data_IF_476413474156
#
_entry.id   IF_476413474156
#
_cell.length_a   1.000
_cell.length_b   1.000
_cell.length_c   1.000
_cell.angle_alpha   90.00
_cell.angle_beta   90.00
_cell.angle_gamma   90.00
#
_symmetry.space_group_name_H-M   'P 1'
#
loop_
_entity.id
_entity.type
_entity.pdbx_description
1 polymer ?
#
# COMPACT_ATOMS: atom_id res chain seq x y z
N UNK A 1 14.27 34.70 -25.73
CA UNK A 1 12.36 34.39 -25.59
C UNK A 1 12.83 33.00 -25.55
N UNK A 2 12.03 32.18 -24.16
CA UNK A 2 11.94 30.96 -23.73
C UNK A 2 11.81 29.92 -24.50
N UNK A 3 12.79 29.07 -24.20
CA UNK A 3 12.50 27.59 -24.62
C UNK A 3 10.66 27.10 -24.24
N UNK A 4 9.93 26.63 -24.74
CA UNK A 4 9.30 25.33 -24.68
C UNK A 4 9.42 24.43 -25.44
N UNK A 5 10.00 23.50 -24.74
CA UNK A 5 9.94 21.55 -25.40
C UNK A 5 8.64 21.68 -24.69
N UNK A 6 7.78 20.40 -25.85
CA UNK A 6 6.62 20.06 -25.07
C UNK A 6 6.60 18.55 -24.68
N UNK A 7 7.28 18.63 -23.14
CA UNK A 7 7.55 17.24 -23.08
C UNK A 7 6.18 16.68 -22.42
N UNK A 8 4.79 16.07 -22.94
CA UNK A 8 4.23 15.58 -22.91
C UNK A 8 4.39 14.29 -22.48
N UNK A 9 4.31 13.75 -21.47
CA UNK A 9 4.58 12.46 -20.65
C UNK A 9 3.34 11.95 -20.39
N UNK A 10 2.73 11.37 -21.18
CA UNK A 10 1.15 11.05 -21.00
C UNK A 10 1.29 9.58 -19.98
N UNK A 11 1.29 9.55 -18.76
CA UNK A 11 1.54 8.88 -17.67
C UNK A 11 0.48 7.93 -18.54
N UNK A 12 0.69 6.49 -18.43
CA UNK A 12 -0.23 5.73 -18.80
C UNK A 12 -1.18 5.37 -17.22
N UNK A 13 -2.46 5.65 -17.68
CA UNK A 13 -3.40 5.76 -16.35
C UNK A 13 -3.81 4.39 -15.93
N UNK A 14 -3.39 3.67 -14.81
CA UNK A 14 -3.15 2.16 -14.88
C UNK A 14 -4.89 2.26 -14.04
N UNK A 15 -5.52 1.44 -14.58
CA UNK A 15 -7.52 2.15 -14.37
C UNK A 15 -7.36 1.42 -12.92
N UNK A 16 -6.36 0.38 -12.11
CA UNK A 16 -6.76 1.21 -10.72
C UNK A 16 -5.89 2.11 -10.02
N UNK A 17 -5.71 3.19 -10.31
CA UNK A 17 -5.38 4.54 -10.58
C UNK A 17 -5.47 5.26 -9.18
N UNK A 18 -5.18 4.49 -7.75
CA UNK A 18 -5.10 5.19 -6.24
C UNK A 18 -4.24 4.55 -5.67
N UNK A 19 -3.77 5.59 -4.96
CA UNK A 19 -3.02 4.48 -4.01
C UNK A 19 -3.75 3.65 -2.97
N UNK A 20 -3.33 2.92 -2.59
CA UNK A 20 -4.21 1.88 -1.69
C UNK A 20 -3.74 1.89 -0.32
N UNK A 21 -4.89 2.14 0.46
CA UNK A 21 -4.48 2.63 1.99
C UNK A 21 -4.96 1.77 3.14
N UNK A 22 -3.80 1.50 4.15
CA UNK A 22 -4.26 0.46 4.83
C UNK A 22 -4.54 0.98 6.09
N UNK A 23 -4.99 0.71 7.42
CA UNK A 23 -4.74 1.24 8.99
C UNK A 23 -3.89 0.69 9.97
N UNK A 24 -2.53 1.26 9.87
CA UNK A 24 -1.85 0.49 11.33
C UNK A 24 -2.51 0.90 12.87
N UNK A 25 -2.90 -0.25 13.14
CA UNK A 25 -3.80 -1.02 14.12
C UNK A 25 -3.46 -0.18 15.70
N UNK A 26 -2.05 0.08 15.95
CA UNK A 26 -1.12 0.03 17.16
C UNK A 26 -1.86 2.08 17.48
N UNK A 27 -2.06 2.57 16.45
CA UNK A 27 -2.46 4.45 16.53
C UNK A 27 -3.35 4.85 15.78
N UNK A 28 -3.70 4.10 14.61
CA UNK A 28 -4.82 4.11 14.02
C UNK A 28 -4.39 5.13 12.60
N UNK A 29 -3.28 5.13 12.44
CA UNK A 29 -2.55 6.10 11.51
C UNK A 29 -2.85 5.21 9.53
N UNK A 30 -3.13 6.08 9.01
CA UNK A 30 -3.19 5.51 8.05
C UNK A 30 -1.47 5.12 6.95
N UNK A 31 -1.50 4.38 6.10
CA UNK A 31 -0.61 3.36 6.03
C UNK A 31 -0.60 3.31 4.14
N UNK A 32 -0.34 4.57 3.25
CA UNK A 32 -0.19 4.21 2.02
C UNK A 32 0.78 2.61 1.57
N UNK A 33 -0.02 2.02 0.94
CA UNK A 33 0.97 0.53 0.16
C UNK A 33 1.68 1.37 -0.99
N UNK A 34 3.10 1.11 -0.84
CA UNK A 34 3.77 0.97 -1.70
C UNK A 34 4.31 0.24 -2.96
N UNK A 35 4.05 -1.42 -2.39
CA UNK A 35 4.35 -2.53 -3.01
C UNK A 35 2.74 -3.38 -2.83
N UNK A 36 1.87 -3.47 -3.71
CA UNK A 36 0.10 -4.12 -3.63
C UNK A 36 1.28 -5.47 -4.11
N UNK A 37 1.92 -5.78 -4.79
CA UNK A 37 2.46 -7.39 -4.70
C UNK A 37 2.66 -7.83 -3.52
N UNK A 38 3.73 -7.24 -2.62
CA UNK A 38 3.89 -7.48 -0.93
C UNK A 38 2.48 -7.81 -0.16
N UNK A 39 1.73 -7.01 -0.58
CA UNK A 39 0.32 -7.26 0.27
C UNK A 39 -0.80 -8.47 0.07
N UNK A 40 -0.76 -8.89 -1.01
CA UNK A 40 -1.36 -9.64 -1.67
C UNK A 40 -0.62 -11.44 -1.45
N UNK A 41 0.55 -11.09 -1.44
CA UNK A 41 1.94 -12.48 -1.56
C UNK A 41 1.51 -12.97 -0.08
N UNK A 42 1.10 -14.18 0.14
CA UNK A 42 1.04 -15.26 1.56
C UNK A 42 2.04 -15.44 1.91
N UNK A 43 3.65 -15.41 1.12
CA UNK A 43 4.73 -15.97 1.43
C UNK A 43 5.64 -14.17 2.00
N UNK A 44 4.66 -13.42 2.01
CA UNK A 44 5.25 -11.89 2.66
C UNK A 44 5.07 -11.58 3.77
N UNK A 45 5.23 -11.40 4.89
CA UNK A 45 5.37 -11.01 5.92
C UNK A 45 5.16 -9.99 6.22
N UNK A 46 5.47 -8.96 5.69
CA UNK A 46 5.33 -7.48 5.82
C UNK A 46 5.78 -6.94 4.14
N UNK A 47 4.85 -5.59 4.08
CA UNK A 47 4.90 -4.77 2.90
C UNK A 47 6.02 -3.43 3.01
N UNK A 48 6.25 -2.91 1.94
CA UNK A 48 6.56 -1.71 2.20
C UNK A 48 5.55 -0.85 1.88
N UNK A 49 5.87 0.63 2.66
CA UNK A 49 4.70 1.75 2.81
C UNK A 49 5.12 2.93 3.66
N UNK A 50 4.27 3.62 3.82
CA UNK A 50 4.70 4.61 4.18
C UNK A 50 3.59 5.57 5.19
N UNK A 51 3.80 6.05 5.87
CA UNK A 51 2.79 6.95 6.66
C UNK A 51 1.79 8.14 6.08
N UNK A 52 0.85 7.98 5.80
CA UNK A 52 -0.24 9.27 5.30
C UNK A 52 -0.62 9.85 6.60
N UNK A 53 0.05 10.27 7.22
CA UNK A 53 -0.05 11.47 8.65
C UNK A 53 0.89 12.43 8.43
N UNK A 54 0.15 13.84 9.37
CA UNK A 54 0.75 15.04 9.32
C UNK A 54 0.63 16.02 8.30
N UNK A 55 1.80 16.70 8.00
CA UNK A 55 1.40 17.54 6.66
C UNK A 55 2.68 17.18 5.63
N UNK A 56 3.79 16.44 6.01
CA UNK A 56 4.91 16.04 4.83
C UNK A 56 4.67 14.38 4.50
N UNK A 57 4.99 14.04 3.29
CA UNK A 57 5.36 12.97 2.95
C UNK A 57 6.25 12.15 3.92
N UNK A 58 5.86 10.92 4.41
CA UNK A 58 6.87 10.29 5.35
C UNK A 58 8.11 9.11 4.14
N UNK A 59 8.75 8.89 4.89
CA UNK A 59 9.96 7.98 4.30
C UNK A 59 9.27 6.53 4.03
N UNK A 60 9.08 5.86 3.00
CA UNK A 60 8.95 4.09 3.05
C UNK A 60 9.55 3.44 4.47
N UNK A 61 8.84 2.58 5.14
CA UNK A 61 9.12 2.03 6.00
C UNK A 61 8.70 0.20 5.80
N UNK A 62 9.23 -0.62 6.30
CA UNK A 62 8.64 -1.91 6.71
C UNK A 62 7.17 -1.79 7.34
N UNK A 63 6.17 -3.05 7.48
CA UNK A 63 5.28 -2.97 7.92
C UNK A 63 4.47 -4.28 7.90
N UNK A 64 4.51 -5.11 8.80
CA UNK A 64 3.83 -6.58 9.51
C UNK A 64 2.47 -6.50 8.90
N UNK A 65 2.26 -7.56 8.20
CA UNK A 65 0.81 -7.19 7.77
C UNK A 65 -0.21 -7.72 9.14
N UNK A 66 0.14 -8.69 10.09
CA UNK A 66 -0.68 -8.61 11.40
C UNK A 66 -0.70 -7.35 11.77
N UNK A 67 0.06 -5.81 12.01
CA UNK A 67 -0.62 -4.78 12.09
C UNK A 67 -1.60 -3.96 11.70
N UNK A 68 -1.62 -4.05 10.01
CA UNK A 68 -2.65 -3.67 9.31
C UNK A 68 -3.66 -4.28 9.19
N UNK A 69 -5.15 -3.06 9.01
CA UNK A 69 -6.18 -3.30 8.24
C UNK A 69 -6.98 -2.59 7.23
N UNK A 70 -8.13 -3.17 7.05
CA UNK A 70 -8.75 -1.82 5.86
C UNK A 70 -8.93 -0.54 6.75
N UNK A 71 -9.32 0.45 6.48
CA UNK A 71 -10.18 1.35 7.29
C UNK A 71 -10.92 1.22 7.61
N UNK A 72 -12.26 0.50 7.23
CA UNK A 72 -13.04 -0.14 8.27
C UNK A 72 -13.23 -0.93 9.43
N UNK A 73 -11.63 -1.35 10.06
CA UNK A 73 -11.31 -2.21 10.83
C UNK A 73 -11.35 -3.69 10.23
N UNK A 74 -12.01 -4.15 8.59
CA UNK A 74 -12.05 -5.22 8.78
C UNK A 74 -10.55 -6.02 8.40
N UNK A 75 -10.72 -7.07 8.86
CA UNK A 75 -9.12 -8.13 8.68
C UNK A 75 -9.11 -7.91 7.45
N UNK A 76 -7.48 -8.67 7.17
CA UNK A 76 -7.03 -8.71 5.83
C UNK A 76 -7.72 -10.41 5.67
N UNK A 77 -7.73 -10.36 3.87
CA UNK A 77 -8.23 -11.70 3.74
C UNK A 77 -7.06 -13.17 3.99
N UNK A 78 -7.88 -14.17 4.52
CA UNK A 78 -6.71 -15.26 4.60
C UNK A 78 -6.03 -15.56 3.89
N UNK A 79 -6.53 -15.39 2.46
CA UNK A 79 -5.55 -15.82 0.95
C UNK A 79 -3.81 -14.92 1.11
N UNK A 80 -4.24 -13.60 1.96
CA UNK A 80 -2.94 -12.89 1.64
C UNK A 80 -2.27 -13.08 2.63
N UNK A 81 -2.59 -13.70 3.72
CA UNK A 81 -1.70 -14.45 5.34
C UNK A 81 -1.12 -15.58 5.32
N UNK A 82 -1.64 -16.13 4.32
CA UNK A 82 -1.70 -17.75 4.81
C UNK A 82 -1.27 -18.64 3.56
N UNK A 83 -0.16 -18.85 3.61
CA UNK A 83 0.05 -20.06 2.12
C UNK A 83 -0.54 -21.12 2.12
N UNK A 84 -1.47 -21.85 2.74
CA UNK A 84 -2.02 -22.74 2.75
C UNK A 84 -3.76 -22.92 2.97
N UNK A 85 -4.24 -21.38 2.31
CA UNK A 85 -5.52 -21.59 2.45
C UNK A 85 -6.13 -22.29 1.48
N UNK A 86 -6.00 -22.46 0.70
CA UNK A 86 -6.59 -23.35 -0.48
C UNK A 86 -6.50 -25.02 0.15
N UNK A 87 -6.31 -25.12 1.55
CA UNK A 87 -6.27 -26.60 1.83
C UNK A 87 -6.92 -26.88 2.92
N UNK A 88 -8.12 -25.64 2.81
CA UNK A 88 -9.35 -26.62 3.52
C UNK A 88 -10.74 -26.97 2.98
#
# INVERSE_FOLDING_TARGET
MLQMARGGSTAEIDPLEGPMFLKYRPDGSLVEVLDVKQLMDPFAACLSGRFHAGEEMQEPQSFTKTDLVFPSDEAMPRCWLDPAYHQG
#
